data_IF_438139026441
#
_entry.id   IF_438139026441
#
_cell.length_a   1.000
_cell.length_b   1.000
_cell.length_c   1.000
_cell.angle_alpha   90.00
_cell.angle_beta   90.00
_cell.angle_gamma   90.00
#
_symmetry.space_group_name_H-M   'P 1'
#
loop_
_entity.id
_entity.type
_entity.pdbx_description
1 polymer ?
#
# COMPACT_ATOMS: atom_id res chain seq x y z
N UNK A 1 -9.64 14.99 29.94
CA UNK A 1 -8.80 14.19 29.90
C UNK A 1 -7.88 13.63 28.41
N UNK A 2 -7.12 14.52 28.51
CA UNK A 2 -6.48 14.39 26.42
C UNK A 2 -5.67 13.10 26.46
N UNK A 3 -6.83 12.53 25.52
CA UNK A 3 -6.50 11.58 24.33
C UNK A 3 -5.01 11.62 24.28
N UNK A 4 -4.03 11.34 24.41
CA UNK A 4 -2.92 11.45 23.94
C UNK A 4 -2.94 10.50 22.54
N UNK A 5 -3.28 10.90 21.02
CA UNK A 5 -3.54 10.50 19.87
C UNK A 5 -2.21 9.64 19.03
N UNK A 6 -2.34 8.59 19.42
CA UNK A 6 -0.80 7.58 19.38
C UNK A 6 -0.16 7.92 17.92
N UNK A 7 -1.21 8.77 17.31
CA UNK A 7 -0.42 9.13 15.85
C UNK A 7 0.47 10.42 15.90
N UNK A 8 0.01 10.93 16.42
CA UNK A 8 1.16 12.21 16.46
C UNK A 8 2.26 12.20 17.49
N UNK A 9 3.39 13.19 16.49
CA UNK A 9 3.89 13.24 16.84
C UNK A 9 4.92 14.51 17.21
N UNK A 10 5.90 14.83 17.31
CA UNK A 10 6.42 16.12 17.08
C UNK A 10 8.09 15.89 16.86
N UNK A 11 7.79 16.86 15.29
CA UNK A 11 9.72 16.53 15.00
C UNK A 11 10.34 17.79 14.86
N UNK A 12 11.41 18.40 15.57
CA UNK A 12 12.50 19.26 15.32
C UNK A 12 12.95 19.63 13.55
N UNK A 13 12.39 20.63 13.27
CA UNK A 13 13.32 20.80 12.16
C UNK A 13 13.70 22.16 12.25
N UNK A 14 14.96 22.59 12.13
CA UNK A 14 15.80 23.99 12.01
C UNK A 14 15.18 24.64 13.41
N UNK A 15 14.92 25.99 13.99
CA UNK A 15 14.40 26.34 15.11
C UNK A 15 12.72 26.41 15.05
N UNK A 16 12.53 25.32 14.38
CA UNK A 16 10.57 25.01 14.34
C UNK A 16 10.54 23.59 15.03
N UNK A 17 9.30 23.38 15.34
CA UNK A 17 9.11 22.18 15.93
C UNK A 17 6.92 21.78 15.35
N UNK A 18 7.00 21.04 14.91
CA UNK A 18 6.42 20.47 13.95
C UNK A 18 5.39 19.45 14.18
N UNK A 19 3.99 19.55 14.40
CA UNK A 19 3.01 18.41 15.07
C UNK A 19 2.98 18.02 13.74
N UNK A 20 3.21 16.01 13.93
CA UNK A 20 3.17 15.42 12.58
C UNK A 20 2.57 14.47 13.06
N UNK A 21 1.58 14.36 12.00
CA UNK A 21 0.35 12.95 11.81
C UNK A 21 0.62 12.23 11.45
N UNK A 22 1.08 10.90 11.91
CA UNK A 22 1.51 9.53 11.36
C UNK A 22 -0.02 8.70 11.16
N UNK A 23 -1.31 8.92 11.23
CA UNK A 23 -2.09 8.22 10.97
C UNK A 23 -1.90 7.31 10.03
N UNK A 24 -2.32 6.25 10.34
CA UNK A 24 -1.90 5.07 8.28
C UNK A 24 -2.74 5.55 7.19
N UNK A 25 -3.95 5.86 7.48
CA UNK A 25 -4.57 6.57 5.91
C UNK A 25 -3.63 7.82 5.53
N UNK A 26 -3.41 8.65 6.51
CA UNK A 26 -2.84 9.90 6.07
C UNK A 26 -1.27 8.91 5.35
N UNK A 27 -0.64 8.21 5.88
CA UNK A 27 0.24 7.78 5.20
C UNK A 27 -0.04 7.13 3.46
N UNK A 28 -0.97 5.84 3.87
CA UNK A 28 -1.34 6.03 2.55
C UNK A 28 -1.32 6.93 1.59
N UNK A 29 -2.10 7.79 1.98
CA UNK A 29 -2.81 9.21 0.91
C UNK A 29 -1.73 9.54 0.37
N UNK A 30 -0.70 9.67 1.16
CA UNK A 30 0.97 10.46 1.10
C UNK A 30 1.59 9.35 -0.08
N UNK A 31 1.83 8.35 -0.06
CA UNK A 31 2.03 7.21 -0.94
C UNK A 31 1.15 7.32 -2.58
N UNK A 32 -0.06 7.80 -2.31
CA UNK A 32 -0.89 8.32 -3.80
C UNK A 32 -0.33 9.53 -4.32
N UNK A 33 -0.61 10.21 -3.65
CA UNK A 33 0.07 11.77 -4.09
C UNK A 33 0.97 12.06 -4.28
N UNK A 34 2.44 11.52 -4.01
CA UNK A 34 3.86 11.42 -4.79
C UNK A 34 4.08 10.58 -5.58
N UNK A 35 2.50 9.65 -6.06
CA UNK A 35 3.23 8.90 -7.47
C UNK A 35 1.63 9.74 -8.62
N UNK A 36 1.09 10.45 -7.85
CA UNK A 36 0.18 10.87 -8.90
C UNK A 36 0.59 11.88 -10.25
N UNK A 37 0.27 11.60 -11.38
CA UNK A 37 0.89 12.36 -12.65
C UNK A 37 0.32 12.85 -12.92
N UNK A 38 -1.16 13.10 -12.85
CA UNK A 38 -1.83 14.58 -12.77
C UNK A 38 -1.26 15.56 -11.39
N UNK A 39 -0.38 15.41 -10.80
CA UNK A 39 -0.37 16.83 -10.17
C UNK A 39 1.13 16.79 -10.08
N UNK A 40 1.58 18.13 -10.29
CA UNK A 40 3.03 19.09 -10.73
C UNK A 40 3.79 18.75 -9.16
N UNK A 41 5.16 18.54 -9.50
CA UNK A 41 5.92 18.57 -8.10
C UNK A 41 5.66 19.00 -7.16
N UNK A 42 5.62 20.25 -7.44
CA UNK A 42 5.00 21.26 -6.47
C UNK A 42 3.67 21.08 -5.62
N UNK A 43 2.75 20.76 -6.59
CA UNK A 43 1.42 20.30 -6.05
C UNK A 43 1.20 18.95 -5.29
N UNK A 44 2.26 18.06 -5.51
CA UNK A 44 2.42 16.55 -5.06
C UNK A 44 3.17 16.99 -3.22
N UNK A 45 4.23 18.03 -3.63
CA UNK A 45 5.31 18.51 -2.34
C UNK A 45 4.31 19.05 -1.33
N UNK A 46 3.45 19.97 -1.44
CA UNK A 46 2.50 20.42 -0.89
C UNK A 46 1.45 19.77 -0.31
N UNK A 47 0.61 18.73 -1.26
CA UNK A 47 -0.10 18.00 -1.13
C UNK A 47 0.81 16.62 0.39
N UNK A 48 1.63 16.50 0.07
CA UNK A 48 2.76 15.36 1.02
C UNK A 48 2.70 16.12 2.61
N UNK A 49 3.43 17.70 2.92
CA UNK A 49 3.49 18.06 3.76
C UNK A 49 1.87 18.54 4.25
N UNK A 50 0.84 19.18 3.88
CA UNK A 50 -0.58 19.43 4.12
C UNK A 50 -0.99 17.83 4.87
N UNK A 51 -0.99 16.59 4.39
CA UNK A 51 -1.55 15.27 4.88
C UNK A 51 -0.48 15.45 6.55
N UNK A 52 0.47 15.55 6.23
CA UNK A 52 1.14 15.69 7.87
C UNK A 52 1.46 16.21 8.63
N UNK A 53 1.60 17.75 8.33
CA UNK A 53 2.11 18.82 8.91
C UNK A 53 0.59 19.82 9.02
N UNK A 54 -0.35 19.49 7.92
CA UNK A 54 -1.28 20.61 7.98
C UNK A 54 -0.70 22.00 7.21
N UNK A 55 -1.12 23.12 8.18
CA UNK A 55 -0.63 24.51 7.32
C UNK A 55 0.61 25.02 8.14
N UNK A 56 0.93 23.72 9.16
CA UNK A 56 2.49 24.34 9.92
C UNK A 56 3.40 24.79 8.84
N UNK A 57 3.66 24.39 7.44
CA UNK A 57 4.70 24.05 6.39
C UNK A 57 4.17 25.30 5.69
N UNK A 58 2.92 26.14 5.34
CA UNK A 58 2.94 26.82 4.66
C UNK A 58 3.69 28.23 4.26
N UNK A 59 4.07 28.51 5.45
CA UNK A 59 5.12 29.86 4.80
C UNK A 59 6.99 29.55 5.04
N UNK A 60 6.99 28.02 4.73
CA UNK A 60 8.28 28.06 3.96
C UNK A 60 8.46 28.25 3.02
N UNK A 61 9.59 28.03 2.49
CA UNK A 61 10.43 27.78 1.04
C UNK A 61 10.11 26.47 0.51
N UNK A 62 10.00 26.57 -0.38
CA UNK A 62 10.33 25.07 -1.30
C UNK A 62 10.99 24.34 -1.07
N UNK A 63 12.52 24.92 -0.71
CA UNK A 63 13.59 24.00 -0.52
C UNK A 63 13.86 23.08 0.96
N UNK A 64 13.06 24.52 2.37
CA UNK A 64 12.73 24.18 3.47
C UNK A 64 11.50 22.94 3.22
N UNK A 65 10.21 23.47 2.52
CA UNK A 65 9.35 22.02 2.77
C UNK A 65 9.87 20.84 2.42
N UNK A 66 10.67 20.70 1.11
CA UNK A 66 11.24 19.63 0.65
C UNK A 66 12.37 18.97 1.49
N UNK A 67 13.17 19.51 2.48
CA UNK A 67 13.99 19.09 3.62
C UNK A 67 13.51 18.35 4.85
N UNK A 68 11.89 19.20 5.07
CA UNK A 68 11.00 18.90 6.30
C UNK A 68 9.92 17.49 5.48
N UNK A 69 9.81 17.67 4.54
CA UNK A 69 9.26 16.30 4.08
C UNK A 69 10.33 14.96 3.94
N UNK A 70 11.43 15.56 3.26
CA UNK A 70 12.28 13.79 3.74
C UNK A 70 12.81 13.66 5.19
N UNK A 71 12.57 14.71 6.38
CA UNK A 71 13.11 14.32 7.18
C UNK A 71 11.88 13.67 8.24
N UNK A 72 10.58 13.99 7.40
CA UNK A 72 9.04 12.96 8.37
C UNK A 72 9.23 11.71 7.34
N UNK A 73 10.20 11.47 6.53
CA UNK A 73 9.95 10.67 5.51
C UNK A 73 11.08 9.39 5.84
N UNK A 74 11.94 10.10 6.89
CA UNK A 74 13.25 9.12 6.74
C UNK A 74 13.34 8.76 8.28
N UNK A 75 12.36 9.84 9.43
CA UNK A 75 12.30 9.21 10.87
C UNK A 75 11.33 8.52 10.84
N UNK A 76 10.54 8.69 9.88
CA UNK A 76 8.57 7.63 10.29
C UNK A 76 8.54 7.04 9.62
N UNK A 77 8.28 7.14 8.11
CA UNK A 77 7.80 6.39 6.85
C UNK A 77 8.93 5.04 6.76
N UNK A 78 9.83 5.59 6.16
CA UNK A 78 10.73 4.49 5.63
C UNK A 78 12.62 4.83 6.45
N UNK A 79 12.51 4.07 7.32
CA UNK A 79 13.16 4.71 8.78
C UNK A 79 14.84 3.43 8.00
N UNK A 80 15.40 4.02 8.95
CA UNK A 80 17.07 2.97 8.92
C UNK A 80 16.80 1.16 8.78
N UNK A 81 15.66 0.86 9.49
CA UNK A 81 15.04 -0.34 9.41
C UNK A 81 14.64 -1.22 8.31
N UNK A 82 13.76 -0.14 7.54
CA UNK A 82 13.07 -0.12 6.32
C UNK A 82 14.18 -0.71 5.36
N UNK A 83 14.84 0.09 5.41
CA UNK A 83 16.07 0.34 4.72
C UNK A 83 16.82 -0.90 4.58
N UNK A 84 17.35 -1.63 5.55
CA UNK A 84 17.64 -2.72 5.51
C UNK A 84 17.00 -3.90 5.34
N UNK A 85 15.88 -3.97 5.33
CA UNK A 85 14.95 -4.95 5.09
C UNK A 85 14.72 -4.90 3.67
N UNK A 86 14.57 -3.90 2.58
CA UNK A 86 14.59 -3.54 1.26
C UNK A 86 15.44 -4.16 0.63
N UNK A 87 16.87 -3.87 1.34
CA UNK A 87 18.17 -3.96 0.69
C UNK A 87 18.12 -5.86 0.41
N UNK A 88 17.43 -6.35 1.78
CA UNK A 88 17.42 -7.95 1.64
C UNK A 88 16.65 -8.77 0.47
N UNK A 89 15.30 -7.82 0.38
CA UNK A 89 14.24 -8.26 -0.52
C UNK A 89 14.95 -7.98 -1.72
N UNK A 90 15.18 -7.01 -2.08
CA UNK A 90 15.03 -6.08 -3.32
C UNK A 90 15.08 -7.21 -4.66
N UNK A 91 15.36 -8.21 -4.45
CA UNK A 91 14.85 -9.05 -5.35
C UNK A 91 13.35 -9.91 -5.46
N UNK A 92 12.88 -10.25 -4.14
CA UNK A 92 11.97 -10.98 -4.18
C UNK A 92 10.40 -10.28 -4.77
N UNK A 93 9.67 -11.35 -5.14
CA UNK A 93 8.33 -10.42 -5.97
C UNK A 93 7.60 -10.11 -5.27
N UNK A 94 6.78 -8.78 -5.33
CA UNK A 94 5.86 -7.31 -4.64
C UNK A 94 4.86 -8.63 -3.52
N UNK A 95 4.69 -9.00 -2.60
CA UNK A 95 3.93 -9.59 -1.76
C UNK A 95 2.03 -9.36 -1.96
N UNK A 96 1.83 -8.25 -1.91
CA UNK A 96 1.28 -7.33 -1.45
C UNK A 96 0.66 -5.66 -1.97
N UNK A 97 -0.24 -5.04 -2.14
CA UNK A 97 -0.06 -3.72 -2.26
C UNK A 97 -1.44 -3.50 -1.46
N UNK A 98 -0.96 -2.27 -1.12
CA UNK A 98 -2.32 -2.13 -0.04
C UNK A 98 -3.41 -1.55 -0.58
N UNK A 99 -3.53 -1.03 -1.95
CA UNK A 99 -4.79 -0.49 -2.65
C UNK A 99 -5.60 -2.06 -2.95
N UNK A 100 -4.94 -2.77 -3.48
CA UNK A 100 -5.20 -3.98 -4.46
C UNK A 100 -6.01 -4.68 -3.03
N UNK A 101 -5.07 -4.85 -2.02
CA UNK A 101 -5.52 -6.05 -1.43
C UNK A 101 -6.35 -5.25 0.09
N UNK A 102 -6.87 -4.16 0.00
CA UNK A 102 -7.28 -3.52 1.34
C UNK A 102 -8.49 -4.48 1.88
N UNK A 103 -8.84 -5.14 1.22
CA UNK A 103 -9.87 -5.84 1.65
C UNK A 103 -9.67 -7.38 2.11
N UNK A 104 -8.78 -7.70 1.61
CA UNK A 104 -7.60 -8.51 2.63
C UNK A 104 -6.80 -8.46 3.81
N UNK A 105 -6.26 -7.37 3.62
CA UNK A 105 -5.76 -6.53 5.01
C UNK A 105 -7.37 -6.61 5.93
N UNK A 106 -7.90 -6.02 5.50
CA UNK A 106 -9.44 -5.39 6.18
C UNK A 106 -10.05 -6.75 7.17
N UNK A 107 -10.07 -8.03 6.08
CA UNK A 107 -10.96 -9.51 6.69
C UNK A 107 -9.63 -10.19 7.61
N UNK A 108 -8.29 -9.73 7.48
CA UNK A 108 -7.19 -10.38 8.69
C UNK A 108 -6.97 -9.88 9.43
N UNK A 109 -7.35 -7.94 9.31
CA UNK A 109 -7.06 -7.52 10.88
C UNK A 109 -8.65 -7.92 11.48
N UNK A 110 -9.35 -8.03 11.29
CA UNK A 110 -10.74 -8.38 11.79
C UNK A 110 -10.83 -9.48 12.22
N UNK A 111 -10.45 -10.67 11.20
CA UNK A 111 -10.10 -11.99 11.73
C UNK A 111 -9.46 -12.34 13.48
N UNK A 112 -8.04 -11.90 13.08
CA UNK A 112 -7.04 -11.51 14.00
C UNK A 112 -6.98 -10.99 15.20
N UNK A 113 -7.06 -9.72 14.82
CA UNK A 113 -7.04 -8.52 16.20
C UNK A 113 -8.71 -8.33 16.72
N UNK A 114 -9.66 -8.31 16.22
CA UNK A 114 -11.17 -7.74 16.29
C UNK A 114 -10.96 -6.74 16.02
N UNK A 115 -10.08 -5.80 15.06
CA UNK A 115 -9.58 -4.24 14.71
C UNK A 115 -10.85 -4.26 13.16
N UNK A 116 -11.91 -3.66 13.61
CA UNK A 116 -12.64 -2.95 12.21
C UNK A 116 -12.17 -1.80 11.62
N UNK A 117 -10.90 -2.40 10.38
CA UNK A 117 -10.38 -0.86 9.55
C UNK A 117 -11.53 -0.42 8.63
N UNK A 118 -12.66 -0.56 9.03
CA UNK A 118 -13.84 -0.10 8.00
C UNK A 118 -14.58 1.35 8.83
N UNK A 119 -14.26 1.44 10.00
CA UNK A 119 -14.22 2.37 10.82
C UNK A 119 -13.43 3.76 10.69
N UNK A 120 -13.88 4.57 10.64
CA UNK A 120 -13.14 6.05 10.37
C UNK A 120 -12.59 6.19 11.92
N UNK A 121 -12.92 6.04 12.76
CA UNK A 121 -12.27 6.69 14.06
C UNK A 121 -11.49 5.44 14.48
N UNK A 122 -11.60 4.44 14.34
CA UNK A 122 -10.35 2.90 14.24
C UNK A 122 -9.51 3.22 13.70
N UNK A 123 -9.33 4.05 12.23
CA UNK A 123 -8.23 4.22 11.45
C UNK A 123 -7.54 5.09 11.95
N UNK A 124 -8.05 6.47 12.20
CA UNK A 124 -7.64 7.41 12.72
C UNK A 124 -6.81 7.36 13.81
N UNK A 125 -6.84 6.41 14.75
CA UNK A 125 -6.39 6.02 15.85
C UNK A 125 -5.42 5.34 15.87
N UNK A 126 -4.81 4.18 14.53
CA UNK A 126 -3.54 3.63 14.79
C UNK A 126 -2.41 4.67 13.46
N UNK A 127 -1.21 4.25 14.52
CA UNK A 127 -0.51 4.90 13.75
C UNK A 127 -0.14 4.19 12.56
N UNK A 128 1.09 4.42 11.53
CA UNK A 128 1.55 3.68 10.65
C UNK A 128 2.74 2.61 10.75
N UNK A 129 3.53 3.31 12.21
CA UNK A 129 4.43 2.03 12.99
C UNK A 129 3.44 0.69 13.22
N UNK A 130 2.18 1.36 14.06
CA UNK A 130 1.30 -0.10 14.48
C UNK A 130 0.66 -0.21 13.87
N UNK A 131 0.32 -0.21 12.43
CA UNK A 131 -0.33 -0.77 11.33
C UNK A 131 0.19 -1.76 10.51
N UNK A 132 1.54 -1.07 10.49
CA UNK A 132 2.74 -2.14 9.79
C UNK A 132 2.83 -3.12 11.14
N UNK A 133 2.73 -3.42 12.28
CA UNK A 133 3.56 -3.95 13.10
C UNK A 133 2.34 -5.06 12.92
N UNK A 134 0.83 -4.66 13.39
CA UNK A 134 -0.18 -5.80 13.06
C UNK A 134 -0.39 -6.13 11.59
N UNK A 135 0.32 -5.54 10.50
CA UNK A 135 0.22 -6.30 9.36
C UNK A 135 1.15 -7.08 9.21
N UNK A 136 2.14 -7.24 9.70
CA UNK A 136 4.00 -7.84 9.87
C UNK A 136 3.02 -9.41 10.44
N UNK A 137 2.13 -8.86 11.63
CA UNK A 137 2.37 -9.70 12.72
C UNK A 137 0.85 -10.98 12.31
N UNK A 138 0.51 -10.38 11.23
CA UNK A 138 -0.53 -11.46 10.90
C UNK A 138 -0.17 -12.98 10.71
N UNK A 139 -0.65 -13.96 11.43
CA UNK A 139 -0.77 -15.10 11.09
C UNK A 139 -1.11 -16.11 9.66
N UNK A 140 -0.35 -16.92 9.67
CA UNK A 140 -0.40 -17.55 7.97
C UNK A 140 -1.67 -18.30 7.94
N UNK A 141 -2.76 -18.29 8.95
CA UNK A 141 -4.24 -19.03 8.63
C UNK A 141 -4.88 -17.22 8.14
N UNK A 142 -4.10 -16.28 8.08
CA UNK A 142 -5.32 -15.40 7.07
C UNK A 142 -5.11 -15.51 6.17
N UNK A 143 -6.19 -15.26 5.29
CA UNK A 143 -6.48 -15.25 3.87
C UNK A 143 -5.23 -14.72 3.37
N UNK A 144 -4.75 -13.17 4.09
CA UNK A 144 -4.12 -12.23 3.48
C UNK A 144 -2.82 -13.04 3.85
N UNK A 145 -2.23 -13.56 4.62
CA UNK A 145 -1.01 -13.95 4.71
C UNK A 145 -0.89 -15.75 3.51
N UNK A 146 -1.83 -16.53 3.01
CA UNK A 146 -1.87 -16.79 1.95
C UNK A 146 -1.67 -16.68 1.26
N UNK A 147 -2.18 -15.75 0.37
CA UNK A 147 -2.26 -14.97 -0.96
C UNK A 147 -0.99 -14.57 -1.26
N UNK A 148 -0.42 -13.64 -0.03
CA UNK A 148 0.93 -12.81 -0.19
C UNK A 148 1.87 -13.96 -0.22
N UNK A 149 1.70 -15.69 0.28
CA UNK A 149 2.26 -16.59 -0.06
C UNK A 149 2.59 -17.15 -1.24
N UNK A 150 1.14 -17.39 -1.49
CA UNK A 150 1.24 -17.43 -3.16
C UNK A 150 1.76 -16.91 -4.50
N UNK A 151 1.87 -15.77 -4.22
CA UNK A 151 2.44 -14.71 -4.87
C UNK A 151 4.14 -14.67 -4.36
N UNK A 152 4.35 -14.76 -3.74
CA UNK A 152 5.56 -14.90 -3.67
C UNK A 152 6.97 -16.28 -4.11
N UNK A 153 5.89 -17.40 -3.07
CA UNK A 153 6.68 -18.89 -3.00
C UNK A 153 7.19 -18.73 -4.62
N UNK A 154 8.13 -19.82 -4.46
CA UNK A 154 8.77 -20.89 -5.45
C UNK A 154 8.28 -21.68 -6.01
N UNK A 155 8.04 -22.03 -7.29
CA UNK A 155 7.31 -23.76 -7.23
C UNK A 155 8.55 -24.50 -7.06
N UNK A 156 8.47 -25.43 -6.72
CA UNK A 156 9.68 -26.75 -6.60
C UNK A 156 9.69 -26.98 -7.93
N UNK A 157 10.90 -27.42 -8.19
CA UNK A 157 11.48 -28.21 -9.49
C UNK A 157 10.73 -29.65 -9.23
N UNK A 158 10.96 -30.25 -8.78
CA UNK A 158 10.26 -31.61 -8.44
C UNK A 158 9.15 -31.95 -7.95
N UNK A 159 8.00 -30.31 -8.02
CA UNK A 159 6.59 -31.02 -7.46
C UNK A 159 5.50 -31.70 -9.15
N UNK A 160 4.91 -32.31 -8.52
CA UNK A 160 3.88 -32.82 -10.01
C UNK A 160 3.29 -31.78 -11.03
N UNK A 161 3.43 -32.47 -12.30
CA UNK A 161 2.81 -31.32 -13.31
C UNK A 161 1.35 -30.39 -12.67
N UNK A 162 0.52 -31.40 -11.90
CA UNK A 162 -0.51 -31.06 -11.34
C UNK A 162 -0.38 -29.83 -10.63
N UNK A 163 0.31 -29.92 -9.64
CA UNK A 163 0.56 -29.20 -8.34
C UNK A 163 1.21 -27.78 -8.77
N UNK A 164 2.18 -28.02 -10.24
CA UNK A 164 2.86 -27.04 -10.43
C UNK A 164 1.87 -26.12 -11.14
N UNK A 165 1.18 -26.82 -12.38
CA UNK A 165 -0.48 -26.21 -13.13
C UNK A 165 -1.26 -25.49 -11.91
N UNK A 166 -1.60 -25.97 -10.67
CA UNK A 166 -2.52 -24.81 -9.53
C UNK A 166 -1.40 -24.08 -9.25
N UNK A 167 -0.63 -24.24 -8.94
CA UNK A 167 0.42 -22.96 -8.33
C UNK A 167 0.41 -21.85 -9.22
N UNK A 168 0.35 -22.20 -10.46
CA UNK A 168 0.64 -21.30 -11.74
C UNK A 168 -0.55 -20.37 -11.48
N UNK A 169 -1.98 -21.23 -11.50
CA UNK A 169 -3.24 -21.13 -11.89
C UNK A 169 -3.43 -19.74 -10.61
N UNK A 170 -3.34 -20.32 -9.35
CA UNK A 170 -3.51 -19.24 -8.34
C UNK A 170 -2.43 -17.87 -8.26
N UNK A 171 -1.17 -18.13 -8.50
CA UNK A 171 -0.38 -16.88 -8.90
C UNK A 171 -1.17 -16.06 -9.97
N UNK A 172 -1.96 -16.36 -10.73
CA UNK A 172 -2.55 -15.96 -11.96
C UNK A 172 -3.81 -15.24 -11.26
N UNK A 173 -4.48 -15.81 -10.41
CA UNK A 173 -5.33 -15.25 -10.14
C UNK A 173 -5.33 -14.00 -9.08
N UNK A 174 -4.46 -14.48 -8.32
CA UNK A 174 -4.25 -13.74 -6.79
C UNK A 174 -2.94 -12.63 -7.59
N UNK A 175 -2.33 -11.80 -8.95
CA UNK A 175 -1.26 -11.78 -9.33
C UNK A 175 -1.68 -10.44 -9.30
N UNK A 176 -1.04 -9.28 -8.38
CA UNK A 176 -0.99 -7.83 -8.10
C UNK A 176 -0.83 -6.88 -10.12
N UNK A 177 -2.37 -6.60 -10.00
CA UNK A 177 -2.10 -5.83 -11.06
C UNK A 177 -1.16 -4.73 -11.27
N UNK A 178 0.03 -4.43 -12.52
CA UNK A 178 0.70 -3.96 -12.86
C UNK A 178 0.43 -2.60 -13.28
N UNK A 179 0.60 -1.56 -13.29
CA UNK A 179 0.70 -0.10 -14.04
C UNK A 179 1.44 0.34 -14.81
N UNK A 180 1.69 -0.30 -16.20
CA UNK A 180 3.20 0.45 -17.01
C UNK A 180 2.98 1.77 -16.84
N UNK A 181 1.88 2.94 -16.35
CA UNK A 181 1.61 3.99 -17.32
C UNK A 181 1.49 4.73 -17.92
N UNK A 182 0.77 3.44 -19.08
CA UNK A 182 0.23 3.98 -20.31
C UNK A 182 -1.08 4.03 -20.70
N UNK A 183 -1.85 3.19 -19.08
CA UNK A 183 -3.43 3.75 -18.91
C UNK A 183 -4.12 2.19 -19.38
N UNK A 184 -3.53 1.67 -20.02
CA UNK A 184 -3.71 -0.02 -20.70
C UNK A 184 -3.19 -1.21 -19.80
N UNK A 185 -3.98 -2.43 -19.63
CA UNK A 185 -3.60 -4.06 -19.45
C UNK A 185 -2.82 -4.51 -19.96
N UNK A 186 -1.78 -5.40 -19.63
CA UNK A 186 -1.17 -5.94 -20.08
C UNK A 186 -2.10 -7.38 -20.26
N UNK A 187 -2.28 -8.31 -21.21
CA UNK A 187 -2.51 -9.64 -21.68
C UNK A 187 -2.37 -10.24 -20.67
N UNK A 188 -1.48 -10.63 -19.18
CA UNK A 188 -1.49 -10.98 -18.15
C UNK A 188 -2.55 -10.58 -17.10
N UNK A 189 -2.74 -9.39 -16.98
CA UNK A 189 -3.17 -8.33 -16.11
C UNK A 189 -4.74 -8.52 -16.47
N UNK A 190 -4.75 -8.60 -17.94
CA UNK A 190 -6.53 -9.22 -18.21
C UNK A 190 -7.07 -10.46 -18.24
N UNK A 191 -6.08 -11.27 -18.23
CA UNK A 191 -5.66 -12.75 -17.71
C UNK A 191 -6.30 -12.75 -16.20
N UNK A 192 -5.74 -12.35 -15.23
CA UNK A 192 -5.51 -12.28 -13.76
C UNK A 192 -7.27 -11.58 -13.39
N UNK A 193 -7.67 -10.16 -14.19
CA UNK A 193 -8.94 -10.03 -13.79
C UNK A 193 -10.17 -10.64 -14.32
N UNK A 194 -9.49 -11.28 -14.86
CA UNK A 194 -10.89 -12.49 -15.90
C UNK A 194 -10.93 -13.79 -15.39
N UNK A 195 -9.46 -14.33 -14.50
CA UNK A 195 -9.57 -15.72 -14.32
C UNK A 195 -10.56 -15.96 -13.08
N UNK A 196 -10.98 -15.20 -11.97
CA UNK A 196 -12.03 -15.38 -10.68
C UNK A 196 -13.36 -15.38 -11.83
N UNK A 197 -13.75 -15.20 -12.53
CA UNK A 197 -14.88 -14.61 -12.71
C UNK A 197 -15.82 -15.97 -13.98
N UNK A 198 -17.22 -15.74 -13.70
CA UNK A 198 -17.97 -16.71 -14.70
C UNK A 198 -18.26 -16.25 -16.03
N UNK A 199 -18.00 -17.05 -16.91
CA UNK A 199 -18.22 -16.51 -18.33
C UNK A 199 -19.09 -15.51 -18.85
N UNK A 200 -20.13 -15.35 -18.20
CA UNK A 200 -21.32 -13.79 -18.08
C UNK A 200 -20.74 -13.02 -17.51
N UNK A 201 -20.08 -12.58 -16.64
CA UNK A 201 -19.31 -11.86 -15.74
C UNK A 201 -17.76 -11.59 -16.99
N UNK A 202 -16.84 -12.68 -17.27
CA UNK A 202 -15.94 -12.27 -18.41
C UNK A 202 -16.36 -11.54 -19.12
N UNK A 203 -17.37 -11.65 -20.16
CA UNK A 203 -18.09 -11.10 -20.90
C UNK A 203 -17.94 -9.71 -20.74
N UNK A 204 -18.76 -9.42 -19.84
CA UNK A 204 -19.11 -7.68 -19.22
C UNK A 204 -18.00 -6.83 -19.16
N UNK A 205 -16.84 -8.14 -18.08
CA UNK A 205 -15.79 -7.15 -18.01
C UNK A 205 -14.76 -6.72 -19.00
N UNK A 206 -14.62 -7.87 -19.69
CA UNK A 206 -14.35 -7.44 -21.75
C UNK A 206 -14.71 -6.49 -21.85
N UNK A 207 -16.00 -5.88 -21.80
CA UNK A 207 -16.31 -5.03 -22.90
C UNK A 207 -16.25 -3.85 -21.89
N UNK A 208 -16.25 -4.05 -20.26
CA UNK A 208 -15.98 -2.67 -20.27
C UNK A 208 -14.73 -2.00 -19.47
N UNK A 209 -13.56 -3.32 -20.12
CA UNK A 209 -12.52 -2.82 -20.15
C UNK A 209 -11.74 -2.00 -21.78
N UNK A 210 -12.59 -2.42 -22.50
CA UNK A 210 -12.47 -2.16 -23.60
C UNK A 210 -13.18 -0.40 -24.16
N UNK A 211 -14.41 -0.53 -23.41
CA UNK A 211 -15.37 1.01 -23.30
C UNK A 211 -14.65 2.05 -22.66
N UNK A 212 -13.55 1.32 -21.76
CA UNK A 212 -12.44 2.16 -20.93
C UNK A 212 -11.00 1.89 -21.61
N UNK A 213 -10.99 1.80 -22.89
CA UNK A 213 -9.68 1.98 -23.50
C UNK A 213 -8.57 1.12 -22.41
N UNK A 214 -8.74 0.10 -21.56
CA UNK A 214 -8.07 0.07 -21.14
C UNK A 214 -7.17 -1.30 -21.72
N UNK A 215 -8.09 -2.32 -22.55
CA UNK A 215 -7.56 -3.48 -23.70
C UNK A 215 -7.53 -3.23 -25.09
#
# INVERSE_FOLDING_TARGET
>A
MATLTKHLTSLKFKDRSYTVDLAYPLVLEYFKAIKDTHLTTREQLHTALYLFVGKQADDLSIDDQTQLLVAIYKTYIFTDTDRRLAEFVKHEPKAFDNEQDQALIYSAFLQQYGIDLSDPDIRMQLSWSQYNALLDGLGEDTYFRRITSIRTMKIPDDASDEYKDYIKRMKTMYALVTHDGSGKLTKDEVKAILAPLDMPHKMLKLKELREKHRI
#
